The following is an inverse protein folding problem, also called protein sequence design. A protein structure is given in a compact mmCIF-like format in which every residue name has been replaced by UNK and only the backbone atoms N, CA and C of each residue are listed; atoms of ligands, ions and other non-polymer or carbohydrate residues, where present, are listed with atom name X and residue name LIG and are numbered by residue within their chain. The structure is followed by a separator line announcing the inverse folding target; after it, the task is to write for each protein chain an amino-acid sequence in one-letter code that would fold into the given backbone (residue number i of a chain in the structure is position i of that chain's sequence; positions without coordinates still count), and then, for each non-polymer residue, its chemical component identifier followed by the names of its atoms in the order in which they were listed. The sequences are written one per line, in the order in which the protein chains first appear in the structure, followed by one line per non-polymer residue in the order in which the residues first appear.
data_IF_959852693270
#
_entry.id   IF_959852693270
#
_cell.length_a   1.000
_cell.length_b   1.000
_cell.length_c   1.000
_cell.angle_alpha   90.00
_cell.angle_beta   90.00
_cell.angle_gamma   90.00
#
_symmetry.space_group_name_H-M   'P 1'
#
loop_
_entity.id
_entity.type
_entity.pdbx_description
1 polymer ?
#
# COMPACT_ATOMS: atom_id res chain seq x y z
N UNK A 1 1.12 47.59 0.70
CA UNK A 1 -0.18 46.65 1.06
C UNK A 1 -0.28 45.77 0.31
N UNK A 2 0.21 44.86 0.94
CA UNK A 2 -0.37 43.34 0.25
C UNK A 2 -1.23 42.49 0.57
N UNK A 3 -2.49 42.88 -0.37
CA UNK A 3 -3.87 41.91 -0.09
C UNK A 3 -3.52 40.13 -0.13
N UNK A 4 -4.11 39.79 1.01
CA UNK A 4 -4.28 38.53 1.19
C UNK A 4 -5.64 38.35 1.07
N UNK A 5 -6.09 37.71 0.07
CA UNK A 5 -6.74 37.42 -0.51
C UNK A 5 -7.32 35.62 -0.03
N UNK A 6 -7.31 35.68 1.37
CA UNK A 6 -7.80 34.38 1.80
C UNK A 6 -9.10 34.18 1.56
N UNK A 7 -10.03 33.81 0.21
CA UNK A 7 -10.85 32.75 -0.33
C UNK A 7 -11.10 31.61 0.21
N UNK A 8 -11.81 32.22 1.74
CA UNK A 8 -12.51 30.93 2.27
C UNK A 8 -13.67 30.46 1.38
N UNK A 9 -12.64 28.84 0.75
CA UNK A 9 -13.63 28.50 0.00
C UNK A 9 -15.13 27.50 0.75
N UNK A 10 -16.42 28.32 0.03
CA UNK A 10 -17.58 28.04 0.86
C UNK A 10 -17.42 26.56 0.99
N UNK A 11 -17.99 26.18 2.38
CA UNK A 11 -18.29 24.77 2.55
C UNK A 11 -19.21 24.48 1.30
N UNK A 12 -18.85 23.13 1.27
CA UNK A 12 -20.10 22.37 0.33
C UNK A 12 -21.02 22.32 0.59
N UNK A 13 -22.09 21.76 0.33
CA UNK A 13 -23.92 21.79 0.49
C UNK A 13 -23.75 20.60 0.76
N UNK A 14 -25.07 20.09 1.83
CA UNK A 14 -25.53 18.58 2.13
C UNK A 14 -25.38 18.04 1.00
N UNK A 15 -26.16 18.48 0.14
CA UNK A 15 -26.60 17.20 -0.89
C UNK A 15 -25.32 17.01 -2.03
N UNK A 16 -24.13 18.09 -2.04
CA UNK A 16 -22.85 17.84 -2.48
C UNK A 16 -21.67 17.03 -1.22
N UNK A 17 -21.88 17.36 -0.27
CA UNK A 17 -20.96 16.27 0.60
C UNK A 17 -22.01 15.02 0.26
N UNK A 18 -23.10 14.87 0.98
CA UNK A 18 -23.30 13.11 0.46
C UNK A 18 -23.23 12.53 -1.30
N UNK A 19 -23.36 13.25 -2.14
CA UNK A 19 -22.74 12.62 -3.25
C UNK A 19 -21.15 12.32 -2.85
N UNK A 20 -20.54 13.19 -2.79
CA UNK A 20 -18.95 13.06 -2.40
C UNK A 20 -18.76 11.66 -1.70
N UNK A 21 -19.50 11.72 -0.43
CA UNK A 21 -19.41 10.63 0.70
C UNK A 21 -19.60 9.05 -0.53
N UNK A 22 -21.12 9.31 -1.17
CA UNK A 22 -21.77 8.54 -2.01
C UNK A 22 -20.49 7.78 -2.98
N UNK A 23 -19.65 8.88 -3.80
CA UNK A 23 -18.64 8.29 -4.45
C UNK A 23 -17.42 7.68 -4.01
N UNK A 24 -16.80 8.69 -2.85
CA UNK A 24 -15.83 7.47 -1.92
C UNK A 24 -16.69 6.39 -1.55
N UNK A 25 -17.82 6.10 -0.84
CA UNK A 25 -18.24 4.95 -0.81
C UNK A 25 -17.62 3.61 -1.73
N UNK A 26 -17.99 3.98 -2.89
CA UNK A 26 -17.80 3.48 -4.09
C UNK A 26 -16.28 2.99 -3.98
N UNK A 27 -15.54 3.84 -3.79
CA UNK A 27 -13.94 3.93 -4.26
C UNK A 27 -12.90 2.77 -2.74
N UNK A 28 -13.72 3.44 -1.61
CA UNK A 28 -12.79 2.92 -0.69
C UNK A 28 -13.47 2.03 0.50
N UNK A 29 -14.96 1.08 -0.13
CA UNK A 29 -15.39 0.23 0.48
C UNK A 29 -16.58 0.83 1.71
N UNK A 30 -17.87 0.26 1.97
CA UNK A 30 -18.76 0.39 3.17
C UNK A 30 -17.91 0.70 4.41
N UNK A 31 -16.88 -0.24 4.44
CA UNK A 31 -16.12 -1.05 5.70
C UNK A 31 -15.42 0.66 6.51
N UNK A 32 -14.91 1.80 5.71
CA UNK A 32 -14.40 2.58 5.84
C UNK A 32 -15.28 3.56 6.45
N UNK A 33 -14.96 3.55 7.85
CA UNK A 33 -15.51 4.87 9.11
C UNK A 33 -15.40 5.79 8.82
N UNK A 34 -15.54 7.27 9.52
CA UNK A 34 -15.60 8.46 8.79
C UNK A 34 -14.33 9.21 9.22
N UNK A 35 -13.17 8.70 10.25
CA UNK A 35 -12.01 9.24 9.94
C UNK A 35 -11.30 8.96 8.55
N UNK A 36 -11.20 7.51 8.41
CA UNK A 36 -10.92 7.39 7.02
C UNK A 36 -11.31 7.53 5.59
N UNK A 37 -12.91 7.94 5.74
CA UNK A 37 -13.53 8.65 4.50
C UNK A 37 -12.73 10.14 4.73
N UNK A 38 -12.84 10.93 6.04
CA UNK A 38 -12.43 12.26 5.48
C UNK A 38 -11.23 12.35 4.90
N UNK A 39 -10.19 11.45 5.62
CA UNK A 39 -8.78 11.19 4.96
C UNK A 39 -8.50 11.06 3.52
N UNK A 40 -9.79 10.50 3.18
CA UNK A 40 -9.81 9.95 1.49
C UNK A 40 -10.34 11.26 1.09
N UNK A 41 -11.74 12.25 1.46
CA UNK A 41 -12.30 13.24 0.29
C UNK A 41 -10.81 14.08 1.03
N UNK A 42 -9.99 14.61 1.98
CA UNK A 42 -9.04 14.91 1.76
C UNK A 42 -8.24 15.13 0.70
N UNK A 43 -7.77 13.84 0.83
CA UNK A 43 -6.81 13.61 -0.47
C UNK A 43 -7.15 14.27 -1.91
N UNK A 44 -9.06 13.84 -2.44
CA UNK A 44 -9.14 14.46 -3.42
C UNK A 44 -9.16 15.63 -3.18
N UNK A 45 -9.25 16.76 -2.07
CA UNK A 45 -9.47 18.13 -2.09
C UNK A 45 -10.68 18.81 -1.27
N UNK A 46 -11.58 17.76 -1.10
CA UNK A 46 -12.51 17.82 -0.04
C UNK A 46 -12.33 17.96 1.36
N UNK A 47 -12.98 18.95 1.51
CA UNK A 47 -12.67 19.30 3.28
C UNK A 47 -14.16 19.32 3.64
N UNK A 48 -14.50 18.42 4.98
CA UNK A 48 -15.22 18.31 5.78
C UNK A 48 -15.38 17.83 6.98
N UNK A 49 -16.22 18.01 7.89
CA UNK A 49 -15.80 17.97 9.47
C UNK A 49 -16.47 16.25 9.55
N UNK A 50 -16.22 15.64 10.75
CA UNK A 50 -16.52 14.55 10.49
C UNK A 50 -17.50 13.83 11.25
N UNK A 51 -18.33 15.14 11.48
CA UNK A 51 -19.69 15.45 11.79
C UNK A 51 -20.54 15.05 10.88
N UNK A 52 -20.59 16.00 10.00
CA UNK A 52 -20.73 15.91 8.57
C UNK A 52 -21.14 14.64 7.58
N UNK A 53 -19.95 14.28 7.86
CA UNK A 53 -19.09 13.20 6.98
C UNK A 53 -20.18 12.16 7.62
N UNK A 54 -20.10 11.75 8.87
CA UNK A 54 -20.79 10.59 9.56
C UNK A 54 -22.60 10.88 9.46
N UNK A 55 -22.86 12.05 9.23
CA UNK A 55 -24.03 12.31 8.87
C UNK A 55 -24.68 11.78 7.28
N UNK A 56 -23.97 12.15 6.59
CA UNK A 56 -23.85 11.54 5.24
C UNK A 56 -23.41 9.86 4.95
N UNK A 57 -22.80 9.54 5.87
CA UNK A 57 -22.88 8.30 5.77
C UNK A 57 -23.62 7.12 6.44
N UNK A 58 -24.26 8.08 7.06
CA UNK A 58 -25.51 7.46 7.86
C UNK A 58 -27.13 7.39 6.86
N UNK A 59 -26.65 8.21 5.62
CA UNK A 59 -27.91 8.18 4.36
C UNK A 59 -27.65 7.20 3.40
N UNK A 60 -26.16 7.75 3.11
CA UNK A 60 -25.85 6.83 2.35
C UNK A 60 -25.78 4.86 1.97
N UNK A 61 -25.40 4.93 3.41
CA UNK A 61 -24.91 3.72 3.62
C UNK A 61 -25.78 2.84 5.00
N UNK A 62 -26.45 2.89 5.60
CA UNK A 62 -27.28 2.77 6.86
C UNK A 62 -26.81 0.80 7.46
N UNK A 63 -26.47 0.33 6.81
CA UNK A 63 -26.20 -0.89 7.19
C UNK A 63 -24.80 -1.18 7.35
N UNK A 64 -23.79 -0.96 6.33
CA UNK A 64 -22.52 -0.41 6.59
C UNK A 64 -22.43 0.75 8.00
N UNK A 65 -22.39 1.28 8.12
CA UNK A 65 -22.91 2.42 9.41
C UNK A 65 -23.10 1.54 10.77
N UNK A 66 -24.05 0.73 10.73
CA UNK A 66 -24.33 0.24 11.69
C UNK A 66 -23.55 -1.78 12.03
N UNK A 67 -23.09 -2.04 10.87
CA UNK A 67 -22.16 -2.75 11.17
C UNK A 67 -20.62 -2.52 11.57
N UNK A 68 -20.18 -1.44 11.42
CA UNK A 68 -19.26 -0.07 12.21
C UNK A 68 -19.44 -0.17 13.82
N UNK A 69 -20.93 0.09 13.78
CA UNK A 69 -21.04 0.84 15.52
C UNK A 69 -20.77 -0.65 15.80
N UNK A 70 -21.24 -1.99 15.60
CA UNK A 70 -20.73 -3.16 16.16
C UNK A 70 -19.43 -3.58 16.92
N UNK A 71 -18.60 -3.02 15.63
CA UNK A 71 -16.87 -3.65 15.27
C UNK A 71 -15.95 -2.61 16.26
N UNK A 72 -16.85 -1.35 16.65
CA UNK A 72 -16.17 -0.40 17.21
C UNK A 72 -15.46 -0.46 18.65
N UNK A 73 -15.60 -1.81 18.82
CA UNK A 73 -15.71 -2.20 20.40
C UNK A 73 -14.25 -2.61 20.92
N UNK A 74 -13.43 -2.97 19.94
CA UNK A 74 -12.30 -3.48 19.67
C UNK A 74 -10.76 -3.07 19.90
N UNK A 75 -10.58 -1.55 19.81
CA UNK A 75 -9.77 -0.90 19.23
C UNK A 75 -8.76 0.10 20.59
N UNK A 76 -7.95 0.14 21.21
CA UNK A 76 -7.32 0.16 22.30
C UNK A 76 -6.15 -0.23 22.24
N UNK A 77 -5.25 0.45 22.04
CA UNK A 77 -3.98 -0.09 22.11
C UNK A 77 -2.93 0.84 23.32
N UNK A 78 -2.76 0.57 24.55
CA UNK A 78 -3.09 1.12 25.50
C UNK A 78 -1.38 2.28 25.37
N UNK A 79 -0.39 1.74 25.22
CA UNK A 79 1.11 1.87 24.89
C UNK A 79 1.77 2.98 24.19
N UNK A 80 2.01 3.71 25.40
CA UNK A 80 2.49 4.89 24.41
C UNK A 80 3.89 4.71 23.48
N UNK A 81 4.14 5.00 22.68
CA UNK A 81 5.42 5.00 21.33
C UNK A 81 5.77 6.07 21.70
N UNK A 82 7.25 6.22 21.94
CA UNK A 82 8.10 7.40 21.91
C UNK A 82 8.73 7.41 20.09
N UNK A 83 8.60 8.20 19.42
CA UNK A 83 9.36 9.27 18.20
C UNK A 83 9.39 10.41 18.59
N UNK A 84 10.43 11.21 18.65
CA UNK A 84 10.65 12.78 18.53
C UNK A 84 10.05 13.65 17.60
N UNK A 85 10.58 13.20 16.76
CA UNK A 85 10.08 13.85 15.19
C UNK A 85 9.85 12.88 14.10
N UNK A 86 9.09 13.52 12.93
CA UNK A 86 9.29 12.91 11.53
C UNK A 86 10.54 12.23 11.40
N UNK A 87 11.15 11.13 10.50
CA UNK A 87 12.05 11.11 10.46
C UNK A 87 13.52 9.92 11.31
N UNK A 88 12.46 10.10 12.19
CA UNK A 88 13.29 9.60 13.76
C UNK A 88 13.13 7.82 13.30
N UNK A 89 12.29 7.31 13.42
CA UNK A 89 11.89 5.60 13.06
C UNK A 89 11.36 5.93 11.72
N UNK A 90 11.72 4.82 10.70
CA UNK A 90 11.09 3.96 10.16
C UNK A 90 10.69 2.82 10.17
N UNK A 91 9.27 2.62 9.98
CA UNK A 91 9.17 1.00 10.21
C UNK A 91 8.93 0.34 8.91
N UNK A 92 9.60 -0.69 9.15
CA UNK A 92 9.07 -1.79 7.74
C UNK A 92 8.64 -2.88 8.21
N UNK A 93 7.63 -3.55 7.43
CA UNK A 93 6.71 -4.71 7.41
C UNK A 93 6.05 -5.30 6.18
N UNK A 94 5.91 -6.26 5.86
CA UNK A 94 5.34 -7.05 5.29
C UNK A 94 3.92 -8.02 5.51
N UNK A 95 2.84 -7.88 4.21
CA UNK A 95 1.71 -8.67 5.25
C UNK A 95 1.98 -9.72 3.51
N UNK A 96 1.61 -11.14 3.94
CA UNK A 96 1.24 -12.36 3.46
C UNK A 96 0.34 -12.57 3.02
N UNK A 97 -0.62 -11.86 4.13
CA UNK A 97 -2.16 -12.64 3.88
C UNK A 97 -2.65 -13.17 2.51
N UNK A 98 -1.97 -12.62 1.13
CA UNK A 98 -2.34 -13.07 0.01
C UNK A 98 -1.35 -13.69 -1.01
N UNK A 99 -0.27 -14.58 -0.03
CA UNK A 99 0.99 -14.91 -0.83
C UNK A 99 0.46 -16.11 -1.58
N UNK A 100 -0.60 -16.75 -1.04
CA UNK A 100 -0.90 -17.82 -1.49
C UNK A 100 -1.71 -17.97 -3.40
N UNK A 101 -1.44 -16.82 -3.50
CA UNK A 101 -2.26 -15.78 -4.84
C UNK A 101 -0.87 -15.31 -5.43
N UNK A 102 0.44 -14.93 -5.10
CA UNK A 102 1.41 -14.03 -5.16
C UNK A 102 0.92 -12.88 -5.13
N UNK A 103 0.46 -12.14 -4.04
CA UNK A 103 -0.16 -11.08 -3.87
C UNK A 103 0.81 -10.77 -2.30
N UNK A 104 1.97 -10.38 -2.13
CA UNK A 104 2.91 -9.24 -0.67
C UNK A 104 2.30 -8.13 -0.86
N UNK A 105 2.27 -7.22 0.05
CA UNK A 105 2.23 -6.20 0.54
C UNK A 105 3.16 -6.05 1.13
N UNK A 106 3.83 -4.71 0.95
CA UNK A 106 5.45 -4.44 1.87
C UNK A 106 4.68 -2.52 2.15
N UNK A 107 5.46 -2.29 3.86
CA UNK A 107 5.06 -0.92 3.37
C UNK A 107 6.04 -0.26 4.78
N UNK A 108 6.58 0.99 4.36
CA UNK A 108 7.19 1.80 5.40
C UNK A 108 6.59 3.53 5.71
N UNK A 109 7.00 2.73 7.45
CA UNK A 109 5.82 4.07 8.00
C UNK A 109 6.60 4.70 9.02
N UNK A 110 6.26 6.16 8.98
CA UNK A 110 7.02 7.15 9.86
C UNK A 110 6.80 6.78 11.08
N UNK A 111 7.44 5.89 12.18
CA UNK A 111 6.70 6.03 13.84
C UNK A 111 5.93 7.62 14.76
N UNK A 112 6.70 8.52 14.27
CA UNK A 112 6.20 9.59 14.85
C UNK A 112 4.75 10.09 14.19
N UNK A 113 4.81 10.14 13.00
CA UNK A 113 2.90 11.08 12.43
C UNK A 113 2.13 9.12 12.11
N UNK A 114 2.84 8.33 11.98
CA UNK A 114 2.15 7.26 11.05
C UNK A 114 1.99 7.52 9.71
N UNK A 115 2.22 8.29 9.35
CA UNK A 115 2.41 8.36 7.53
C UNK A 115 3.05 6.99 6.79
N UNK A 116 2.56 6.82 6.11
CA UNK A 116 3.05 5.52 4.89
C UNK A 116 3.83 6.20 3.92
N UNK A 117 5.38 6.41 4.15
CA UNK A 117 6.46 6.82 3.52
C UNK A 117 6.43 6.49 1.90
N UNK A 118 6.34 4.98 1.73
CA UNK A 118 6.51 4.14 0.77
C UNK A 118 5.75 2.61 0.98
N UNK A 119 5.02 2.54 0.15
CA UNK A 119 4.41 1.06 -0.17
C UNK A 119 4.83 0.28 -1.27
N UNK A 120 4.77 -0.78 -1.37
CA UNK A 120 4.73 -1.76 -3.07
C UNK A 120 3.83 -3.10 -2.66
N UNK A 121 3.52 -3.84 -3.85
CA UNK A 121 3.08 -4.77 -4.04
C UNK A 121 3.79 -5.83 -4.79
N UNK A 122 4.53 -6.67 -4.64
CA UNK A 122 5.52 -7.70 -5.52
C UNK A 122 4.36 -9.35 -5.38
N UNK A 123 4.70 -9.78 -6.29
CA UNK A 123 4.11 -11.54 -6.76
C UNK A 123 4.82 -12.28 -5.64
N UNK A 124 6.41 -11.99 -5.35
CA UNK A 124 6.73 -12.72 -4.63
C UNK A 124 7.83 -11.61 -3.81
N UNK A 125 8.34 -12.29 -2.39
CA UNK A 125 8.87 -11.49 -1.33
C UNK A 125 10.17 -11.47 -2.17
N UNK A 126 10.95 -10.23 -2.15
CA UNK A 126 12.24 -9.93 -3.39
C UNK A 126 12.77 -8.58 -2.67
N UNK A 127 14.08 -9.30 -2.16
CA UNK A 127 14.74 -7.63 -1.32
C UNK A 127 15.10 -6.70 -2.07
N UNK A 128 15.91 -7.08 -3.24
CA UNK A 128 15.96 -6.10 -4.27
C UNK A 128 14.70 -4.93 -4.90
N UNK A 129 13.54 -5.40 -4.78
CA UNK A 129 12.13 -4.69 -5.09
C UNK A 129 11.90 -4.14 -3.63
N UNK A 130 12.08 -4.78 -2.41
CA UNK A 130 12.44 -3.46 -1.16
C UNK A 130 12.80 -2.44 -0.90
N UNK A 131 13.96 -2.71 -0.93
CA UNK A 131 15.54 -1.81 -1.08
C UNK A 131 14.70 -0.80 -2.05
N UNK A 132 14.51 -1.21 -3.13
CA UNK A 132 14.14 -0.09 -4.46
C UNK A 132 12.86 0.46 -4.32
N UNK A 133 11.84 0.10 -4.23
CA UNK A 133 10.73 0.93 -3.79
C UNK A 133 10.21 1.53 -2.99
N UNK A 134 10.40 1.35 -1.87
CA UNK A 134 10.17 1.27 -0.65
C UNK A 134 10.86 2.24 0.55
N UNK A 135 12.56 1.06 0.45
CA UNK A 135 13.49 2.02 0.86
C UNK A 135 14.29 2.71 0.87
N UNK A 136 15.06 2.70 -0.49
CA UNK A 136 15.52 3.96 -0.98
C UNK A 136 14.79 5.20 -1.81
N UNK A 137 13.51 4.60 -2.21
CA UNK A 137 12.36 5.62 -2.32
C UNK A 137 11.86 6.56 -1.45
N UNK A 138 12.14 5.92 -0.26
CA UNK A 138 11.82 6.45 1.26
C UNK A 138 12.61 7.81 1.35
N UNK A 139 13.89 7.69 1.34
CA UNK A 139 15.55 8.27 1.78
C UNK A 139 14.92 8.98 0.25
N UNK A 140 14.98 8.45 -0.92
CA UNK A 140 14.85 10.11 -1.62
C UNK A 140 14.02 10.94 -1.65
N UNK A 141 13.02 10.65 -0.85
CA UNK A 141 11.54 11.54 -0.97
C UNK A 141 11.80 12.42 0.37
N UNK A 142 12.04 11.65 1.45
CA UNK A 142 12.29 12.36 2.99
C UNK A 142 13.77 12.43 3.28
N UNK A 143 14.64 11.85 2.91
CA UNK A 143 15.91 12.10 3.60
C UNK A 143 16.25 10.77 4.07
N UNK A 144 17.36 10.40 4.76
CA UNK A 144 18.12 9.16 5.20
C UNK A 144 17.03 9.28 6.61
N UNK A 145 16.56 8.25 7.01
CA UNK A 145 15.98 8.08 8.34
C UNK A 145 16.88 7.72 9.82
N UNK A 146 17.26 8.48 10.64
CA UNK A 146 17.79 7.85 12.26
C UNK A 146 17.97 6.66 12.36
N UNK A 147 16.52 5.94 12.34
CA UNK A 147 16.96 4.44 12.66
C UNK A 147 15.91 4.01 11.90
N UNK A 148 15.89 2.66 11.22
CA UNK A 148 15.25 1.61 10.54
C UNK A 148 14.70 0.41 11.74
N UNK A 149 13.19 0.64 11.88
CA UNK A 149 12.82 -0.72 12.54
C UNK A 149 12.02 -1.86 11.89
N UNK A 150 12.57 -3.04 11.81
CA UNK A 150 12.10 -3.99 11.42
C UNK A 150 11.86 -5.46 12.07
N UNK A 151 11.25 -6.42 11.17
CA UNK A 151 10.97 -7.25 12.28
C UNK A 151 12.53 -8.39 11.75
N UNK A 152 12.74 -9.41 12.80
CA UNK A 152 14.41 -10.43 12.81
C UNK A 152 14.37 -11.15 11.09
N UNK A 153 13.10 -10.82 10.04
CA UNK A 153 13.12 -11.76 9.14
C UNK A 153 14.57 -11.08 7.88
N UNK A 154 14.55 -11.93 7.02
CA UNK A 154 15.47 -11.91 5.92
C UNK A 154 14.90 -10.92 5.07
N UNK A 155 13.92 -10.62 4.27
CA UNK A 155 13.30 -9.54 3.32
C UNK A 155 14.07 -8.36 3.55
N UNK A 156 14.11 -7.48 4.49
CA UNK A 156 14.66 -6.57 4.98
C UNK A 156 16.04 -6.45 4.46
N UNK A 157 17.20 -7.63 4.51
CA UNK A 157 18.69 -7.38 4.66
C UNK A 157 19.38 -6.24 3.99
N UNK A 158 19.06 -6.00 2.55
CA UNK A 158 19.73 -4.90 1.61
C UNK A 158 19.12 -3.87 2.50
N UNK A 159 18.11 -3.20 2.62
CA UNK A 159 17.76 -2.42 3.20
C UNK A 159 19.00 -1.86 4.74
N UNK A 160 18.45 -3.00 5.45
CA UNK A 160 19.16 -2.80 6.89
C UNK A 160 20.80 -2.67 6.30
N UNK A 161 21.12 -3.09 5.63
CA UNK A 161 22.51 -3.38 5.07
C UNK A 161 22.94 -1.98 4.72
N UNK A 162 22.39 -0.88 3.95
CA UNK A 162 22.47 -0.02 3.19
C UNK A 162 22.15 0.87 4.01
N UNK A 163 21.52 1.14 4.95
CA UNK A 163 20.74 1.96 6.26
C UNK A 163 22.36 1.89 7.13
N UNK A 164 23.05 0.79 7.49
CA UNK A 164 24.26 0.72 7.95
C UNK A 164 25.00 0.92 7.74
N UNK A 165 25.15 0.95 5.98
CA UNK A 165 26.74 1.73 4.79
C UNK A 165 26.73 3.14 4.89
N UNK A 166 25.73 4.20 5.07
CA UNK A 166 25.20 5.03 5.20
C UNK A 166 24.63 6.04 7.07
N UNK A 167 25.60 5.24 7.40
CA UNK A 167 24.76 5.18 9.07
C UNK A 167 25.64 6.92 9.48
N UNK A 168 27.03 7.56 8.58
CA UNK A 168 27.46 8.30 9.05
C UNK A 168 27.08 9.65 8.62
N UNK A 169 25.99 9.58 7.38
CA UNK A 169 25.11 10.97 7.22
C UNK A 169 23.80 10.88 8.10
N UNK A 170 23.36 10.36 8.99
CA UNK A 170 22.41 10.42 9.76
C UNK A 170 22.22 11.42 10.78
N UNK A 171 20.87 12.30 10.62
CA UNK A 171 21.07 13.18 11.51
C UNK A 171 20.58 12.65 12.77
N UNK A 172 20.82 12.78 13.86
CA UNK A 172 20.34 12.20 15.37
C UNK A 172 19.39 13.49 16.25
N UNK A 173 18.41 13.60 15.79
CA UNK A 173 17.37 14.62 16.56
C UNK A 173 17.46 15.00 18.21
N UNK A 174 17.83 13.66 18.49
CA UNK A 174 18.26 14.29 20.22
C UNK A 174 19.57 14.21 20.46
N UNK A 175 20.76 14.02 19.86
CA UNK A 175 22.06 13.82 19.67
C UNK A 175 22.78 12.86 20.37
N UNK A 176 21.97 11.96 20.53
CA UNK A 176 22.19 10.39 20.96
C UNK A 176 23.24 9.84 20.01
N UNK A 177 24.02 9.68 20.10
CA UNK A 177 25.66 9.60 19.38
C UNK A 177 25.53 7.84 19.04
N UNK A 178 25.15 7.05 20.25
CA UNK A 178 24.97 5.63 20.45
C UNK A 178 23.94 4.91 19.49
N UNK A 179 22.71 5.53 18.96
CA UNK A 179 21.77 4.66 18.23
C UNK A 179 22.10 4.14 17.25
N UNK A 180 21.98 2.50 17.11
CA UNK A 180 22.20 1.86 16.01
C UNK A 180 21.31 2.21 14.71
N UNK A 181 22.00 2.48 13.33
CA UNK A 181 21.33 2.60 12.23
C UNK A 181 20.00 1.73 12.13
N UNK A 182 19.95 0.44 12.82
CA UNK A 182 18.56 -0.06 12.76
C UNK A 182 18.28 -1.06 13.98
N UNK A 183 17.00 -1.38 14.00
CA UNK A 183 17.14 -1.93 15.12
C UNK A 183 15.98 -3.50 14.50
N UNK A 184 16.13 -4.64 14.83
CA UNK A 184 15.36 -5.67 14.79
C UNK A 184 14.34 -5.80 15.73
N UNK A 185 13.22 -6.29 15.71
CA UNK A 185 12.53 -6.27 16.83
C UNK A 185 11.47 -7.72 16.49
N UNK A 186 10.87 -8.27 17.87
CA UNK A 186 10.21 -9.69 17.43
C UNK A 186 8.99 -9.41 16.60
N UNK A 187 7.99 -9.64 16.08
CA UNK A 187 7.01 -9.49 15.39
C UNK A 187 5.37 -8.78 15.92
N UNK A 188 5.78 -9.30 17.43
CA UNK A 188 4.93 -8.88 18.33
C UNK A 188 5.25 -7.43 18.90
N UNK A 189 6.11 -6.44 18.56
CA UNK A 189 6.55 -5.37 18.50
C UNK A 189 6.59 -4.21 17.76
N UNK A 190 6.12 -4.95 16.16
CA UNK A 190 5.95 -4.07 15.34
C UNK A 190 4.70 -3.26 15.56
N UNK A 191 3.88 -2.57 16.33
CA UNK A 191 2.86 -2.60 16.65
C UNK A 191 2.18 -1.16 16.02
N UNK A 192 3.07 -0.40 15.06
CA UNK A 192 2.87 0.19 14.42
C UNK A 192 2.29 0.71 13.30
N UNK A 193 3.15 -0.83 12.30
CA UNK A 193 2.63 -1.04 11.04
C UNK A 193 1.54 -2.19 11.25
N UNK A 194 1.22 -3.09 12.37
CA UNK A 194 0.40 -3.91 12.40
C UNK A 194 -1.13 -3.58 12.46
N UNK A 195 -1.39 -2.06 13.17
CA UNK A 195 -2.35 -1.62 12.89
C UNK A 195 -2.90 -1.36 11.47
N UNK A 196 -1.94 -0.58 11.19
CA UNK A 196 -1.87 -0.36 8.84
C UNK A 196 -2.56 -1.37 8.60
N UNK A 197 -1.72 -2.89 8.93
CA UNK A 197 -2.24 -4.35 8.42
C UNK A 197 -3.82 -4.85 8.06
N UNK A 198 -4.23 -4.36 9.52
CA UNK A 198 -5.69 -4.87 9.35
C UNK A 198 -6.76 -3.85 9.09
N UNK A 199 -6.02 -2.40 8.84
CA UNK A 199 -7.16 -2.02 7.67
C UNK A 199 -7.10 -2.25 6.46
N UNK A 200 -5.33 -2.29 6.13
CA UNK A 200 -5.04 -3.03 4.51
C UNK A 200 -6.05 -3.76 4.10
N UNK A 201 -5.66 -5.22 5.05
CA UNK A 201 -6.47 -6.25 4.95
C UNK A 201 -7.97 -6.60 5.30
N UNK A 202 -8.84 -5.24 5.89
CA UNK A 202 -10.10 -5.71 5.60
C UNK A 202 -10.54 -4.43 4.41
N UNK A 203 -9.54 -3.95 3.71
CA UNK A 203 -9.92 -3.09 2.74
C UNK A 203 -9.48 -3.38 1.72
N UNK A 204 -8.20 -4.15 1.60
CA UNK A 204 -7.44 -4.34 0.05
C UNK A 204 -7.61 -5.84 -0.40
N UNK A 205 -6.94 -6.80 0.78
CA UNK A 205 -6.61 -7.88 0.79
C UNK A 205 -7.85 -8.98 1.23
N UNK A 206 -9.05 -8.94 1.84
CA UNK A 206 -10.06 -9.97 2.25
C UNK A 206 -10.87 -9.79 0.80
N UNK A 207 -11.18 -8.32 0.58
CA UNK A 207 -12.23 -8.46 -0.93
C UNK A 207 -11.63 -8.96 -2.23
N UNK A 208 -9.79 -8.80 -2.17
CA UNK A 208 -9.56 -9.55 -3.41
C UNK A 208 -9.37 -11.07 -3.30
N UNK A 209 -8.83 -11.83 -1.90
CA UNK A 209 -9.30 -13.16 -1.22
C UNK A 209 -10.44 -13.73 -1.24
N UNK A 210 -11.39 -13.36 -0.87
CA UNK A 210 -12.72 -13.71 -0.97
C UNK A 210 -13.25 -14.17 -2.42
N UNK A 211 -12.83 -13.44 -3.60
CA UNK A 211 -13.05 -13.28 -5.22
C UNK A 211 -12.34 -14.64 -5.42
N UNK A 212 -11.37 -14.80 -5.25
CA UNK A 212 -10.26 -15.93 -5.30
C UNK A 212 -10.67 -17.27 -4.78
N UNK A 213 -10.98 -16.83 -3.61
CA UNK A 213 -11.35 -18.00 -2.81
C UNK A 213 -12.73 -19.15 -3.47
N UNK A 214 -13.37 -18.03 -3.67
CA UNK A 214 -14.96 -17.96 -4.58
C UNK A 214 -14.58 -18.96 -5.77
N UNK A 215 -13.27 -18.23 -7.20
CA UNK A 215 -12.83 -19.04 -7.87
C UNK A 215 -12.70 -20.57 -7.72
N UNK A 216 -11.38 -20.71 -6.69
CA UNK A 216 -11.08 -22.06 -6.15
C UNK A 216 -12.49 -23.10 -5.91
N UNK A 217 -13.66 -22.92 -5.29
CA UNK A 217 -14.62 -23.47 -5.15
C UNK A 217 -15.70 -23.84 -6.27
N UNK A 218 -15.58 -23.01 -7.11
CA UNK A 218 -16.09 -23.16 -8.13
C UNK A 218 -15.06 -23.72 -9.51
N UNK A 219 -14.22 -24.43 -8.70
CA UNK A 219 -13.09 -24.89 -9.68
C UNK A 219 -13.25 -24.37 -11.44
N UNK A 220 -13.23 -22.75 -11.35
CA UNK A 220 -12.71 -21.59 -12.35
C UNK A 220 -11.29 -21.32 -12.43
N UNK A 221 -11.07 -21.41 -10.31
CA UNK A 221 -9.26 -21.43 -10.57
C UNK A 221 -8.81 -22.50 -10.12
N UNK A 222 -7.66 -23.21 -10.77
CA UNK A 222 -7.00 -24.06 -10.69
C UNK A 222 -5.64 -23.87 -10.11
N UNK A 223 -5.11 -23.96 -8.41
CA UNK A 223 -3.58 -23.68 -8.34
C UNK A 223 -2.50 -24.88 -8.57
N UNK A 224 -3.12 -25.79 -8.92
CA UNK A 224 -2.19 -26.63 -9.52
C UNK A 224 -0.90 -26.35 -10.84
N UNK A 225 -2.34 -25.43 -11.11
CA UNK A 225 -1.50 -24.58 -13.09
C UNK A 225 -1.06 -23.65 -12.80
N UNK A 226 0.16 -23.45 -13.23
CA UNK A 226 1.44 -22.21 -13.06
C UNK A 226 0.87 -21.38 -13.95
N UNK A 227 0.32 -21.19 -14.71
CA UNK A 227 -0.38 -20.37 -15.87
C UNK A 227 -1.70 -19.62 -14.70
N UNK A 228 -2.83 -20.09 -14.34
CA UNK A 228 -3.30 -19.65 -13.37
C UNK A 228 -3.28 -19.06 -12.28
N UNK A 229 -1.64 -19.29 -11.50
CA UNK A 229 -0.99 -18.70 -10.57
C UNK A 229 -0.41 -17.40 -10.99
N UNK A 230 0.12 -17.68 -12.33
CA UNK A 230 0.44 -16.39 -12.98
C UNK A 230 -0.71 -14.89 -13.10
N UNK A 231 -1.61 -15.59 -13.68
CA UNK A 231 -3.07 -14.78 -14.08
C UNK A 231 -3.16 -14.22 -12.63
N UNK A 232 -3.42 -15.42 -11.64
CA UNK A 232 -4.23 -14.33 -10.65
C UNK A 232 -3.31 -13.80 -10.10
N UNK A 233 -1.86 -13.50 -9.94
CA UNK A 233 -0.84 -13.06 -9.22
C UNK A 233 -0.93 -11.36 -9.98
N UNK A 234 -0.77 -11.42 -11.45
CA UNK A 234 -1.32 -10.40 -12.24
C UNK A 234 -2.21 -9.48 -12.11
N UNK A 235 -3.22 -9.97 -12.43
CA UNK A 235 -4.84 -9.25 -12.37
C UNK A 235 -5.19 -8.86 -10.85
N UNK A 236 -4.70 -9.97 -9.67
CA UNK A 236 -4.59 -9.50 -8.65
C UNK A 236 -3.51 -8.59 -8.24
N UNK A 237 -2.74 -8.63 -8.23
CA UNK A 237 -1.68 -7.13 -8.24
C UNK A 237 -2.26 -5.31 -8.74
N UNK A 238 -2.83 -5.76 -10.00
CA UNK A 238 -3.42 -4.68 -10.50
C UNK A 238 -4.18 -3.72 -9.96
N UNK A 239 -5.50 -5.22 -9.25
CA UNK A 239 -6.66 -4.40 -8.88
C UNK A 239 -6.18 -4.27 -7.22
N UNK A 240 -4.81 -5.01 -6.58
CA UNK A 240 -4.56 -4.38 -5.50
C UNK A 240 -3.97 -3.20 -5.31
N UNK A 241 -3.24 -2.47 -6.47
CA UNK A 241 -2.40 -1.41 -6.60
C UNK A 241 -3.46 -0.22 -6.40
N UNK A 242 -4.65 -0.20 -7.35
CA UNK A 242 -5.37 0.29 -6.76
C UNK A 242 -6.10 0.88 -5.53
N UNK A 243 -6.38 -0.12 -4.79
CA UNK A 243 -6.83 -0.31 -3.73
C UNK A 243 -6.24 0.32 -2.55
N UNK A 244 -4.91 0.06 -2.98
CA UNK A 244 -3.34 0.03 -1.80
C UNK A 244 -3.53 1.54 -1.74
N UNK A 245 -3.34 2.29 -3.10
CA UNK A 245 -3.52 3.76 -3.36
C UNK A 245 -4.09 4.37 -2.68
N UNK A 246 -5.38 4.12 -2.98
CA UNK A 246 -6.84 4.69 -2.79
C UNK A 246 -6.56 4.59 -0.65
N UNK A 247 -6.55 3.65 -0.38
CA UNK A 247 -5.95 3.43 0.95
C UNK A 247 -4.59 4.31 1.46
N UNK A 248 -3.76 4.63 0.81
CA UNK A 248 -2.73 5.50 1.00
C UNK A 248 -2.83 6.63 1.19
N UNK A 249 -3.24 7.08 0.50
CA UNK A 249 -4.06 8.51 0.39
C UNK A 249 -5.06 9.06 1.64
N UNK A 250 -5.91 7.89 1.58
CA UNK A 250 -6.61 8.04 2.68
C UNK A 250 -6.08 8.51 3.95
N UNK A 251 -5.39 7.07 4.06
CA UNK A 251 -4.51 7.27 5.48
C UNK A 251 -3.81 8.85 6.31
N UNK A 252 -2.43 8.64 4.86
CA UNK A 252 -1.73 9.64 5.06
C UNK A 252 -2.28 11.01 5.64
N UNK A 253 -4.01 11.21 4.93
CA UNK A 253 -4.80 12.37 5.03
C UNK A 253 -5.81 12.31 6.27
N UNK A 254 -5.32 11.26 7.12
CA UNK A 254 -6.72 10.89 8.14
C UNK A 254 -6.19 12.15 9.20
N UNK A 255 -7.49 12.19 10.26
CA UNK A 255 -6.81 13.01 11.21
C UNK A 255 -6.63 11.84 12.10
N UNK A 256 -5.31 12.27 12.99
CA UNK A 256 -5.10 11.42 14.09
C UNK A 256 -5.22 11.99 15.69
N UNK A 257 -5.78 10.56 16.51
CA UNK A 257 -6.32 11.84 17.84
C UNK A 257 -4.64 12.80 18.56
N UNK A 258 -5.31 13.34 18.74
CA UNK A 258 -4.03 14.10 19.60
C UNK A 258 -2.59 14.60 18.83
N UNK A 259 -3.08 14.17 17.18
CA UNK A 259 -1.63 14.65 16.75
C UNK A 259 -2.32 15.22 15.70
N UNK A 260 -1.42 15.96 14.59
CA UNK A 260 -1.52 16.71 13.34
C UNK A 260 -1.88 15.11 12.20
N UNK A 261 -2.59 16.18 11.51
CA UNK A 261 -2.29 14.74 10.06
C UNK A 261 -1.18 14.23 9.71
N UNK A 262 -1.00 13.02 9.67
CA UNK A 262 0.33 12.40 8.68
C UNK A 262 0.85 13.27 7.96
N UNK A 263 0.60 13.59 6.83
CA UNK A 263 1.11 14.54 5.73
C UNK A 263 1.41 15.78 6.09
N UNK A 264 1.19 16.26 7.32
CA UNK A 264 1.54 18.08 7.35
C UNK A 264 2.95 17.47 8.65
N UNK A 265 3.25 16.50 9.01
CA UNK A 265 4.63 15.82 9.69
C UNK A 265 5.37 16.15 8.64
N UNK A 266 5.15 15.96 7.62
CA UNK A 266 6.55 16.10 6.50
C UNK A 266 7.33 17.67 6.40
N UNK A 267 6.25 18.51 6.61
CA UNK A 267 6.87 19.89 6.43
C UNK A 267 7.72 20.43 7.45
N UNK A 268 7.92 19.41 8.70
CA UNK A 268 8.85 19.23 9.62
C UNK A 268 10.11 18.66 9.64
N UNK A 269 10.23 17.63 8.36
CA UNK A 269 11.28 17.01 8.15
C UNK A 269 12.70 17.42 8.28
N UNK A 270 13.35 17.05 8.90
CA UNK A 270 14.71 17.27 9.40
C UNK A 270 15.36 16.14 9.16
N UNK A 271 15.37 15.46 8.34
CA UNK A 271 16.42 14.32 7.49
C UNK A 271 17.30 15.12 7.36
N UNK A 272 18.52 14.24 6.95
CA UNK A 272 19.39 14.36 5.94
C UNK A 272 19.21 14.10 4.55
N UNK A 273 19.13 15.31 3.53
CA UNK A 273 19.10 14.78 2.68
C UNK A 273 20.88 14.36 1.43
N UNK A 274 20.41 13.09 1.26
CA UNK A 274 21.53 12.88 0.71
C UNK A 274 22.18 13.30 -0.56
N UNK A 275 23.59 13.58 -0.39
CA UNK A 275 24.10 14.35 -2.21
C UNK A 275 23.72 13.09 -3.15
N UNK A 276 23.50 13.63 -4.56
CA UNK A 276 23.13 12.93 -5.38
C UNK A 276 24.07 11.97 -6.02
N UNK A 277 23.70 10.89 -5.76
CA UNK A 277 24.52 9.77 -6.60
C UNK A 277 25.46 8.91 -4.93
N UNK A 278 24.90 9.14 -3.88
CA UNK A 278 25.27 8.92 -2.34
C UNK A 278 24.28 7.25 -2.69
N UNK A 279 23.02 7.48 -2.91
CA UNK A 279 22.54 6.40 -2.55
C UNK A 279 22.98 5.25 -3.37
N UNK A 280 22.91 4.12 -3.19
CA UNK A 280 23.00 3.10 -4.49
C UNK A 280 22.08 2.95 -4.55
N UNK A 281 22.14 2.49 -6.36
CA UNK A 281 20.92 1.84 -7.28
C UNK A 281 20.34 0.60 -6.62
N UNK A 282 19.45 0.07 -7.37
CA UNK A 282 19.49 -1.55 -6.91
C UNK A 282 20.16 -2.43 -6.87
N UNK A 283 20.91 -2.24 -8.05
CA UNK A 283 21.60 -3.76 -8.45
C UNK A 283 23.03 -2.94 -8.05
N UNK A 284 23.76 -1.88 -7.87
CA UNK A 284 24.90 -1.50 -7.17
C UNK A 284 24.88 -1.82 -5.54
N UNK A 285 23.80 -1.68 -4.95
CA UNK A 285 23.12 -2.31 -3.52
C UNK A 285 22.97 -3.89 -3.28
N UNK A 286 22.76 -4.41 -4.62
CA UNK A 286 22.90 -5.73 -4.42
C UNK A 286 24.45 -6.56 -4.40
N UNK A 287 25.00 -5.61 -5.85
CA UNK A 287 26.65 -6.00 -6.16
C UNK A 287 27.73 -5.78 -4.29
N UNK A 288 27.25 -4.63 -3.49
CA UNK A 288 27.81 -4.31 -2.42
C UNK A 288 28.01 -5.39 -1.31
N UNK A 289 26.05 -5.48 -1.13
CA UNK A 289 25.77 -6.83 -0.22
C UNK A 289 26.45 -7.98 -0.57
N UNK A 290 26.37 -8.63 -2.25
CA UNK A 290 27.03 -9.75 -2.43
C UNK A 290 27.66 -9.70 -2.40
N UNK A 291 29.25 -8.79 -2.30
CA UNK A 291 30.36 -8.80 -2.07
C UNK A 291 30.94 -9.12 -0.36
N UNK A 292 30.12 -8.37 0.11
CA UNK A 292 30.26 -8.98 1.74
C UNK A 292 29.29 -10.22 2.47
N UNK A 293 29.59 -11.05 1.53
CA UNK A 293 28.97 -12.88 1.18
C UNK A 293 27.17 -12.70 1.73
N UNK A 294 27.18 -11.70 1.01
CA UNK A 294 25.59 -11.61 1.54
C UNK A 294 24.50 -12.45 0.13
N UNK A 295 23.53 -13.22 0.77
CA UNK A 295 22.95 -13.67 -0.29
C UNK A 295 21.59 -12.92 -0.56
N UNK A 296 20.51 -13.29 -1.79
CA UNK A 296 19.36 -12.54 -1.75
C UNK A 296 18.80 -13.27 -2.71
N UNK A 297 17.31 -13.11 -3.08
CA UNK A 297 16.52 -13.69 -3.62
C UNK A 297 16.74 -12.92 -5.09
N UNK A 298 17.01 -14.01 -6.20
CA UNK A 298 16.47 -13.23 -7.71
C UNK A 298 15.26 -13.06 -8.03
N UNK A 299 14.77 -14.26 -7.27
CA UNK A 299 13.42 -14.82 -7.96
C UNK A 299 12.11 -13.51 -7.82
N UNK A 300 11.54 -13.38 -8.61
CA UNK A 300 10.25 -12.55 -8.54
C UNK A 300 8.60 -12.87 -8.78
N UNK A 301 8.88 -14.08 -9.73
CA UNK A 301 7.77 -14.05 -10.64
C UNK A 301 6.68 -15.21 -9.62
N UNK A 302 5.36 -15.12 -9.67
CA UNK A 302 4.60 -16.06 -9.03
C UNK A 302 3.46 -16.39 -10.33
N UNK A 303 3.80 -18.33 -9.66
CA UNK A 303 3.53 -18.65 -11.18
C UNK A 303 4.33 -18.79 -12.77
N UNK A 304 3.92 -19.50 -13.89
CA UNK A 304 5.20 -19.23 -14.78
C UNK A 304 3.84 -18.87 -16.14
N UNK A 305 4.68 -17.43 -16.78
CA UNK A 305 4.19 -17.09 -17.97
C UNK A 305 4.32 -17.47 -19.12
N UNK A 306 3.02 -18.43 -19.72
CA UNK A 306 3.17 -19.17 -21.02
C UNK A 306 3.97 -18.80 -21.68
N UNK A 307 3.88 -17.23 -22.08
CA UNK A 307 4.76 -16.54 -23.10
C UNK A 307 6.28 -15.69 -22.49
N UNK A 308 6.49 -16.46 -21.47
CA UNK A 308 7.62 -16.11 -20.49
C UNK A 308 9.34 -15.87 -22.12
N UNK A 309 9.22 -16.70 -23.19
CA UNK A 309 10.31 -17.20 -24.10
C UNK A 309 9.84 -16.22 -25.20
N UNK A 310 8.87 -15.07 -25.30
CA UNK A 310 8.65 -14.78 -26.08
C UNK A 310 7.83 -12.89 -26.15
N UNK A 311 8.73 -12.06 -25.41
CA UNK A 311 8.56 -11.08 -25.16
C UNK A 311 7.49 -10.00 -26.56
N UNK A 312 7.56 -10.32 -27.19
CA UNK A 312 6.42 -10.08 -27.87
C UNK A 312 5.16 -10.27 -28.25
N UNK A 313 4.93 -11.60 -27.72
CA UNK A 313 3.98 -12.19 -27.57
C UNK A 313 2.83 -11.37 -26.45
N UNK A 314 4.27 -11.63 -24.84
CA UNK A 314 3.88 -11.07 -23.88
C UNK A 314 3.26 -9.47 -24.23
N UNK A 315 3.95 -8.99 -24.77
CA UNK A 315 3.21 -7.34 -24.82
C UNK A 315 1.62 -7.52 -25.48
N UNK A 316 2.06 -8.08 -26.82
CA UNK A 316 0.80 -8.57 -27.69
C UNK A 316 -0.50 -8.82 -26.56
N UNK A 317 -0.35 -9.69 -25.72
CA UNK A 317 -1.18 -10.70 -24.74
C UNK A 317 -1.73 -9.03 -23.75
N UNK A 318 -0.63 -8.59 -23.19
CA UNK A 318 -0.98 -7.13 -22.63
C UNK A 318 -2.22 -6.23 -22.84
N UNK A 319 -1.74 -5.66 -24.24
CA UNK A 319 -2.22 -5.51 -25.16
C UNK A 319 -4.11 -5.15 -24.87
N UNK A 320 -4.32 -6.30 -25.73
CA UNK A 320 -5.23 -7.06 -25.90
C UNK A 320 -6.06 -7.37 -24.56
N UNK A 321 -5.24 -7.41 -23.03
CA UNK A 321 -5.63 -7.38 -22.34
C UNK A 321 -6.66 -6.22 -21.88
N UNK A 322 -5.25 -5.40 -21.67
CA UNK A 322 -6.28 -3.92 -21.36
C UNK A 322 -6.71 -3.40 -22.15
N UNK A 323 -6.97 -3.44 -23.53
CA UNK A 323 -8.19 -3.44 -24.41
C UNK A 323 -9.65 -3.49 -23.70
N UNK A 324 -9.68 -4.79 -23.06
CA UNK A 324 -10.80 -5.79 -23.19
C UNK A 324 -11.00 -5.59 -21.58
N UNK A 325 -10.06 -4.54 -20.66
CA UNK A 325 -10.07 -3.95 -19.59
C UNK A 325 -10.57 -2.45 -19.67
N UNK A 326 -10.48 -1.85 -20.52
CA UNK A 326 -10.97 -0.57 -20.72
C UNK A 326 -12.21 -0.39 -21.21
N UNK A 327 -12.45 -1.18 -22.39
CA UNK A 327 -13.73 -1.43 -23.28
C UNK A 327 -14.90 -1.86 -22.84
N UNK A 328 -14.35 -3.43 -22.00
CA UNK A 328 -15.75 -4.41 -21.30
C UNK A 328 -15.76 -4.34 -19.81
N UNK A 329 -14.80 -3.61 -19.29
CA UNK A 329 -14.56 -3.57 -17.69
C UNK A 329 -14.93 -2.23 -17.49
N UNK A 330 -14.95 -1.17 -17.82
CA UNK A 330 -14.96 -0.48 -18.01
C UNK A 330 -13.68 0.31 -16.93
N UNK A 331 -12.52 -0.26 -17.17
CA UNK A 331 -11.08 0.24 -16.74
C UNK A 331 -11.05 -0.65 -15.13
N UNK A 332 -9.69 -0.98 -14.76
CA UNK A 332 -9.05 -1.38 -13.84
C UNK A 332 -10.11 -1.00 -12.50
N UNK A 333 -9.97 0.68 -12.64
CA UNK A 333 -10.55 1.19 -11.40
C UNK A 333 -12.52 0.45 -11.29
N UNK A 334 -12.92 0.02 -11.54
CA UNK A 334 -14.14 0.00 -11.72
C UNK A 334 -13.99 -1.22 -11.41
N UNK A 335 -12.79 -2.52 -11.99
CA UNK A 335 -13.19 -3.63 -11.44
C UNK A 335 -12.71 -3.57 -9.65
N UNK A 336 -11.89 -2.52 -9.21
CA UNK A 336 -11.27 -2.49 -7.75
C UNK A 336 -12.45 -1.95 -7.09
N UNK A 337 -13.25 -0.96 -7.56
CA UNK A 337 -14.89 -0.87 -7.11
C UNK A 337 -15.66 -1.76 -7.13
N UNK A 338 -15.57 -2.83 -7.62
CA UNK A 338 -16.83 -4.09 -7.61
C UNK A 338 -16.37 -4.88 -6.27
N UNK A 339 -14.77 -5.09 -6.73
CA UNK A 339 -14.30 -5.72 -6.00
C UNK A 339 -14.44 -5.26 -4.50
N UNK A 340 -14.11 -4.59 -4.15
CA UNK A 340 -14.46 -3.48 -2.18
C UNK A 340 -15.27 -3.30 -1.87
N UNK A 341 -16.55 -3.74 -2.57
CA UNK A 341 -18.24 -3.71 -2.34
C UNK A 341 -18.39 -5.49 -2.55
N UNK A 342 -17.71 -6.19 -2.42
CA UNK A 342 -17.60 -7.53 -2.44
C UNK A 342 -18.84 -8.20 -3.63
N UNK A 343 -19.05 -7.04 -5.05
CA UNK A 343 -19.37 -7.98 -6.43
C UNK A 343 -17.69 -8.56 -6.61
N UNK A 344 -17.64 -9.80 -7.14
CA UNK A 344 -16.43 -9.88 -7.26
C UNK A 344 -16.52 -10.10 -8.91
N UNK A 345 -17.14 -10.50 -9.39
CA UNK A 345 -17.37 -10.66 -10.65
C UNK A 345 -16.89 -10.21 -11.57
N UNK A 346 -16.85 -8.74 -11.85
CA UNK A 346 -16.04 -8.51 -12.46
C UNK A 346 -14.10 -8.50 -12.77
N UNK A 347 -12.97 -8.89 -11.36
CA UNK A 347 -12.51 -9.68 -11.10
C UNK A 347 -11.80 -11.02 -11.58
N UNK A 348 -13.50 -11.52 -11.38
CA UNK A 348 -12.93 -13.50 -11.42
C UNK A 348 -12.92 -13.30 -13.31
N UNK A 349 -13.60 -12.73 -13.68
CA UNK A 349 -14.41 -12.71 -14.93
C UNK A 349 -12.62 -12.22 -15.40
N UNK A 350 -12.22 -10.96 -15.20
CA UNK A 350 -10.78 -10.64 -15.41
C UNK A 350 -9.71 -11.47 -15.48
N UNK A 351 -9.52 -12.38 -15.04
CA UNK A 351 -8.78 -13.19 -14.22
C UNK A 351 -8.85 -14.17 -15.79
N UNK A 352 -9.69 -14.71 -15.71
CA UNK A 352 -10.46 -15.83 -16.90
C UNK A 352 -9.93 -14.95 -18.22
N UNK A 353 -10.20 -13.74 -18.26
CA UNK A 353 -9.66 -13.29 -19.63
C UNK A 353 -8.34 -13.23 -19.86
N UNK A 354 -7.69 -13.17 -18.66
CA UNK A 354 -6.20 -12.77 -18.62
C UNK A 354 -5.64 -14.20 -19.47
N UNK A 355 -6.23 -15.41 -19.16
CA UNK A 355 -6.06 -16.49 -19.06
C UNK A 355 -6.12 -17.00 -20.66
N UNK A 356 -7.76 -16.75 -20.93
CA UNK A 356 -7.86 -17.01 -22.57
C UNK A 356 -7.16 -16.45 -23.53
N UNK A 357 -6.86 -15.38 -23.03
CA UNK A 357 -5.94 -14.43 -24.30
C UNK A 357 -4.57 -14.87 -24.47
N UNK A 358 -3.86 -15.13 -22.91
CA UNK A 358 -2.45 -15.55 -23.25
C UNK A 358 -2.39 -16.75 -23.92
N UNK A 359 -3.75 -17.75 -23.74
CA UNK A 359 -3.58 -19.08 -24.34
C UNK A 359 -3.55 -19.00 -25.88
N UNK A 360 -4.33 -18.19 -26.48
CA UNK A 360 -4.96 -17.74 -27.54
C UNK A 360 -3.29 -17.11 -28.55
N UNK A 361 -3.04 -16.10 -27.46
CA UNK A 361 -1.50 -15.59 -27.97
C UNK A 361 -0.49 -16.79 -28.11
N UNK A 362 -0.36 -17.80 -27.26
CA UNK A 362 0.51 -18.73 -27.54
C UNK A 362 0.07 -19.53 -28.41
N UNK A 363 -1.08 -19.75 -29.35
CA UNK A 363 -1.46 -20.24 -30.14
C UNK A 363 -1.25 -20.09 -31.16
N UNK A 364 -1.03 -18.92 -31.62
CA UNK A 364 -0.38 -17.90 -32.98
C UNK A 364 0.83 -17.79 -33.47
#
# INVERSE_FOLDING_TARGET
MHDNDISFKKPLSKEELEEQVRIATTEIGGVAGRKAMQGYLRSKGIHASQERISKAQKIVGQVYFENRRQDAQRQLNPRPYQATCFGYNLHFDQNEKLVEYGIVFVMAVDGKSAFITRASIMPRKNNITIYDQVFAASVEDFGLWDQTIQDCGREFFLSIFIQDYLKDFRVKPDGERSRPPFRQVTSCKNNRVERVWQEVNARVGFPIKVAFVEMEQNSTLNRLDLTHLFATSTVGCSVARVLYQRFIDGWNNRSVPRKLIPAQYILSKGNFILPTGTLPTAAAAADLYRNCDGRLTDESQFGEDPLSADPEKQERRDAMFWDEVNTTFGGIENIANHTINHQYHLLQQAVIKFIEIGLYVASQ
#
